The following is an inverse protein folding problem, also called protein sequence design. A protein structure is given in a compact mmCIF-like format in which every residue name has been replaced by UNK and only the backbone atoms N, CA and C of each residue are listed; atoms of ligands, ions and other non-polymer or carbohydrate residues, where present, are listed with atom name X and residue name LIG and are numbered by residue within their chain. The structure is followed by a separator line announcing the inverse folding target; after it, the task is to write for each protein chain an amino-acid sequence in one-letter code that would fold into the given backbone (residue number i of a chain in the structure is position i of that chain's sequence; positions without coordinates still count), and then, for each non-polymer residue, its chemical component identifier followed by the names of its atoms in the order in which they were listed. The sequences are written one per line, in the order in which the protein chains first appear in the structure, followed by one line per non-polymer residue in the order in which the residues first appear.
data_IF_044548213193
#
_entry.id   IF_044548213193
#
_cell.length_a   1.000
_cell.length_b   1.000
_cell.length_c   1.000
_cell.angle_alpha   90.00
_cell.angle_beta   90.00
_cell.angle_gamma   90.00
#
_symmetry.space_group_name_H-M   'P 1'
#
loop_
_entity.id
_entity.type
_entity.pdbx_description
1 polymer ?
#
# COMPACT_ATOMS: atom_id res chain seq x y z
N UNK A 1 -46.81 0.62 58.75
CA UNK A 1 -47.37 0.15 57.17
C UNK A 1 -46.03 0.82 56.63
N UNK A 2 -45.22 -0.05 55.60
CA UNK A 2 -45.90 -0.73 54.87
C UNK A 2 -45.48 0.48 53.80
N UNK A 3 -44.49 0.49 52.70
CA UNK A 3 -43.90 -0.51 52.19
C UNK A 3 -42.92 0.42 50.66
N UNK A 4 -41.89 -0.20 50.51
CA UNK A 4 -41.08 -0.22 49.17
C UNK A 4 -41.39 1.21 48.36
N UNK A 5 -40.22 1.26 46.91
CA UNK A 5 -39.48 0.41 46.64
C UNK A 5 -37.90 1.07 45.92
N UNK A 6 -36.82 0.59 46.61
CA UNK A 6 -35.64 0.03 45.51
C UNK A 6 -35.31 1.21 44.67
N UNK A 7 -34.28 2.12 44.66
CA UNK A 7 -33.08 2.21 43.63
C UNK A 7 -31.72 1.40 43.87
N UNK A 8 -31.60 0.80 44.08
CA UNK A 8 -30.49 0.29 43.71
C UNK A 8 -29.12 1.21 42.66
N UNK A 9 -27.97 1.90 43.61
CA UNK A 9 -26.75 1.95 43.21
C UNK A 9 -26.42 0.74 42.58
N UNK A 10 -26.17 0.57 41.27
CA UNK A 10 -25.57 -0.13 40.14
C UNK A 10 -24.05 0.93 39.87
N UNK A 11 -23.26 0.71 41.24
CA UNK A 11 -21.81 1.66 40.74
C UNK A 11 -21.34 0.56 39.45
N UNK A 12 -21.25 1.31 38.26
CA UNK A 12 -20.79 0.98 36.97
C UNK A 12 -19.22 0.38 37.67
N UNK A 13 -18.96 -0.95 37.61
CA UNK A 13 -17.35 -1.23 37.42
C UNK A 13 -16.89 -0.74 36.43
N UNK A 14 -15.99 0.37 36.03
CA UNK A 14 -15.35 0.31 34.92
C UNK A 14 -14.76 -1.10 34.18
N UNK A 15 -15.10 -1.92 33.77
CA UNK A 15 -14.46 -2.60 32.86
C UNK A 15 -12.68 -1.64 32.61
N UNK A 16 -11.91 -2.34 33.73
CA UNK A 16 -10.57 -2.16 33.68
C UNK A 16 -10.03 -2.64 32.67
N UNK A 17 -9.48 -2.37 30.95
CA UNK A 17 -8.95 -3.11 29.87
C UNK A 17 -7.73 -3.84 30.69
N UNK A 18 -7.74 -4.60 30.17
CA UNK A 18 -6.98 -5.93 30.32
C UNK A 18 -4.81 -5.66 30.49
N UNK A 19 -4.74 -5.80 32.23
CA UNK A 19 -3.30 -5.16 32.58
C UNK A 19 -2.84 -5.89 30.99
N UNK A 20 -1.86 -5.22 30.21
CA UNK A 20 -0.85 -5.80 29.31
C UNK A 20 0.08 -6.41 29.87
N UNK A 21 0.27 -7.83 29.46
CA UNK A 21 1.72 -8.99 30.09
C UNK A 21 2.92 -7.77 30.10
N UNK A 22 3.40 -8.26 31.16
CA UNK A 22 4.85 -7.80 31.33
C UNK A 22 5.83 -8.69 31.36
N UNK A 23 7.08 -8.64 30.41
CA UNK A 23 8.30 -9.80 30.66
C UNK A 23 9.36 -8.33 31.01
N UNK A 24 10.06 -9.48 31.92
CA UNK A 24 11.41 -9.19 32.63
C UNK A 24 12.43 -9.96 31.82
N UNK A 25 13.15 -8.91 31.55
CA UNK A 25 14.33 -9.17 30.94
C UNK A 25 15.45 -8.38 31.63
N UNK A 26 16.67 -8.64 31.21
CA UNK A 26 17.97 -8.12 31.38
C UNK A 26 18.18 -7.50 29.63
N UNK A 27 18.43 -6.02 29.90
CA UNK A 27 18.59 -5.26 28.53
C UNK A 27 19.97 -4.93 28.29
N UNK A 28 20.31 -4.97 27.19
CA UNK A 28 21.54 -3.86 26.61
C UNK A 28 21.40 -3.34 25.41
N UNK A 29 21.66 -1.99 25.43
CA UNK A 29 21.63 -0.88 24.58
C UNK A 29 22.60 0.30 24.55
N UNK A 30 22.50 1.55 23.67
CA UNK A 30 22.68 2.44 23.95
C UNK A 30 22.03 2.97 24.56
N UNK A 31 20.60 2.93 24.38
CA UNK A 31 19.36 4.05 25.13
C UNK A 31 19.15 3.63 26.66
N UNK A 32 19.68 2.04 27.26
CA UNK A 32 18.75 1.61 28.32
C UNK A 32 19.62 0.30 28.49
N UNK A 33 19.78 0.09 29.84
CA UNK A 33 20.98 -1.24 30.00
C UNK A 33 20.08 -1.50 31.45
N UNK A 34 20.07 -2.89 31.87
CA UNK A 34 19.93 -3.41 33.42
C UNK A 34 19.00 -4.27 33.15
N UNK A 35 18.39 -4.67 34.21
CA UNK A 35 17.05 -5.52 34.69
C UNK A 35 15.82 -4.20 34.32
N UNK A 36 14.98 -4.98 33.44
CA UNK A 36 14.02 -4.05 32.91
C UNK A 36 12.99 -5.39 32.47
N UNK A 37 11.45 -3.90 31.85
CA UNK A 37 10.30 -4.50 32.08
C UNK A 37 9.95 -4.29 30.78
N UNK A 38 9.10 -5.14 29.94
CA UNK A 38 9.22 -4.51 28.48
C UNK A 38 7.61 -5.23 28.33
N UNK A 39 6.72 -3.88 27.85
CA UNK A 39 4.95 -4.53 27.12
C UNK A 39 5.55 -4.16 25.78
N UNK A 40 4.70 -5.17 25.41
CA UNK A 40 4.17 -4.91 23.85
C UNK A 40 3.11 -4.02 23.67
N UNK A 41 3.04 -3.36 22.90
CA UNK A 41 2.11 -2.38 22.76
C UNK A 41 1.82 -2.09 20.84
N UNK A 42 0.59 -1.60 20.34
CA UNK A 42 0.59 -1.12 19.80
C UNK A 42 1.50 -0.55 18.30
N UNK A 43 2.10 0.70 19.30
CA UNK A 43 3.32 1.44 18.72
C UNK A 43 4.63 1.03 18.16
N UNK A 44 4.29 0.03 19.54
CA UNK A 44 6.21 -0.30 20.13
C UNK A 44 6.69 -1.14 21.08
N UNK A 45 7.43 -1.30 21.81
CA UNK A 45 8.23 -1.80 22.84
C UNK A 45 8.33 -0.86 23.83
N UNK A 46 7.62 -0.83 24.92
CA UNK A 46 7.53 0.28 26.34
C UNK A 46 8.62 -0.89 26.93
N UNK A 47 9.80 0.38 27.53
CA UNK A 47 10.78 -0.95 28.38
C UNK A 47 10.67 -0.13 29.35
N UNK A 48 10.63 -0.52 30.10
CA UNK A 48 10.72 0.71 31.74
C UNK A 48 12.02 -0.43 32.47
N UNK A 49 13.12 0.76 32.75
CA UNK A 49 14.04 0.02 33.78
C UNK A 49 13.73 1.01 35.26
N UNK A 50 15.05 0.66 36.28
CA UNK A 50 14.74 1.32 37.58
C UNK A 50 15.05 2.71 37.30
N UNK A 51 15.23 3.72 36.46
CA UNK A 51 15.67 5.12 36.45
C UNK A 51 15.55 5.32 35.13
N UNK A 52 15.00 4.63 34.25
CA UNK A 52 14.17 5.04 32.45
C UNK A 52 13.27 4.35 32.03
N UNK A 53 12.89 5.10 31.21
CA UNK A 53 11.44 4.61 30.05
C UNK A 53 11.77 5.15 28.96
N UNK A 54 12.11 4.10 27.99
CA UNK A 54 11.88 4.06 26.84
C UNK A 54 10.87 3.87 26.30
N UNK A 55 10.42 3.78 24.85
CA UNK A 55 9.65 3.53 23.72
C UNK A 55 10.44 3.12 22.51
N UNK A 56 10.89 1.84 22.47
CA UNK A 56 11.03 1.42 21.04
C UNK A 56 10.26 1.23 20.18
N UNK A 57 9.90 2.20 18.79
CA UNK A 57 8.63 1.77 17.99
C UNK A 57 8.75 1.49 17.09
N UNK A 58 8.05 0.12 16.53
CA UNK A 58 8.32 -0.71 15.15
C UNK A 58 8.61 0.16 14.09
N UNK A 59 8.65 1.17 13.68
CA UNK A 59 8.76 2.02 12.49
C UNK A 59 10.92 2.26 12.80
N UNK A 60 11.49 1.99 13.80
CA UNK A 60 12.96 1.71 13.95
C UNK A 60 13.44 0.17 14.15
N UNK A 61 12.60 -0.37 14.31
CA UNK A 61 12.96 -1.88 14.07
C UNK A 61 13.02 -2.33 12.72
N UNK A 62 14.09 -2.42 12.25
CA UNK A 62 14.82 -2.88 10.59
C UNK A 62 14.82 -4.79 10.84
N UNK A 63 14.87 -4.90 12.23
CA UNK A 63 14.57 -6.81 12.18
C UNK A 63 14.56 -7.36 13.50
N UNK A 64 13.74 -8.44 13.59
CA UNK A 64 13.72 -9.26 15.07
C UNK A 64 14.53 -10.63 14.56
N UNK A 65 15.29 -11.33 15.76
CA UNK A 65 16.04 -12.46 15.72
C UNK A 65 15.97 -12.96 17.08
N UNK A 66 15.77 -14.39 16.83
CA UNK A 66 15.71 -14.83 18.47
C UNK A 66 16.98 -15.68 18.40
N UNK A 67 18.33 -15.67 18.97
CA UNK A 67 19.50 -16.20 19.34
C UNK A 67 19.61 -16.39 21.16
N UNK A 68 20.18 -17.38 21.28
CA UNK A 68 20.49 -17.85 22.36
C UNK A 68 19.88 -17.76 23.71
N UNK A 69 18.59 -18.12 23.07
CA UNK A 69 17.72 -18.17 24.28
C UNK A 69 16.97 -16.87 24.88
N UNK A 70 17.41 -15.82 23.46
CA UNK A 70 17.37 -14.20 24.19
C UNK A 70 16.72 -13.62 22.70
N UNK A 71 16.73 -12.51 22.46
CA UNK A 71 16.23 -11.70 21.69
C UNK A 71 16.60 -10.65 20.76
N UNK A 72 17.08 -10.12 19.75
CA UNK A 72 17.66 -9.34 19.50
C UNK A 72 16.88 -8.34 18.32
N UNK A 73 16.55 -6.73 18.80
CA UNK A 73 16.37 -5.93 17.91
C UNK A 73 17.28 -5.53 17.32
N UNK A 74 17.29 -5.42 15.85
CA UNK A 74 18.07 -4.37 14.95
C UNK A 74 17.10 -3.16 14.83
N UNK A 75 17.47 -2.58 15.31
CA UNK A 75 16.84 -1.07 15.36
C UNK A 75 18.00 -0.20 14.13
N UNK A 76 17.55 1.26 13.81
CA UNK A 76 18.11 2.01 12.49
C UNK A 76 18.80 3.14 13.40
N UNK A 77 18.03 3.47 15.02
CA UNK A 77 18.63 4.50 15.39
C UNK A 77 19.54 4.47 16.12
N UNK A 78 19.83 3.14 17.32
CA UNK A 78 20.67 3.53 18.32
C UNK A 78 21.16 1.83 18.31
N UNK A 79 21.22 1.06 17.04
CA UNK A 79 22.06 -0.05 16.83
C UNK A 79 21.10 -1.51 17.51
N UNK A 80 21.98 -2.73 18.00
CA UNK A 80 21.14 -3.87 18.56
C UNK A 80 20.76 -3.43 19.77
N UNK A 81 19.53 -3.80 19.99
CA UNK A 81 19.40 -3.63 21.72
C UNK A 81 18.90 -5.57 21.79
N UNK A 82 19.75 -6.31 22.71
CA UNK A 82 20.02 -6.83 23.39
C UNK A 82 18.97 -7.50 24.68
N UNK A 83 17.98 -8.39 24.24
CA UNK A 83 16.99 -9.07 25.68
C UNK A 83 17.39 -10.09 25.68
N UNK A 84 17.61 -10.10 27.25
CA UNK A 84 18.61 -11.93 27.86
C UNK A 84 17.59 -11.94 29.15
N UNK A 85 17.94 -13.23 30.07
CA UNK A 85 17.43 -13.91 31.07
C UNK A 85 15.94 -13.46 31.49
N UNK A 86 15.03 -13.71 29.80
CA UNK A 86 13.79 -13.74 30.13
C UNK A 86 13.42 -15.12 30.20
N UNK A 87 14.07 -16.49 30.81
CA UNK A 87 13.95 -17.64 31.02
C UNK A 87 13.11 -18.05 30.08
N UNK A 88 11.98 -19.11 30.61
CA UNK A 88 10.87 -19.42 29.77
C UNK A 88 10.03 -18.86 28.83
N UNK A 89 10.03 -17.35 28.98
CA UNK A 89 8.74 -15.84 28.66
C UNK A 89 10.34 -15.47 27.36
N UNK A 90 11.26 -16.08 26.48
CA UNK A 90 11.93 -15.69 25.37
C UNK A 90 10.88 -15.70 24.40
N UNK A 91 10.51 -17.44 24.04
CA UNK A 91 9.65 -17.35 23.08
C UNK A 91 8.44 -16.75 23.05
N UNK A 92 7.71 -16.81 23.96
CA UNK A 92 6.37 -16.09 24.56
C UNK A 92 6.71 -14.74 24.10
N UNK A 93 7.59 -13.89 24.51
CA UNK A 93 7.77 -12.68 24.04
C UNK A 93 7.93 -12.54 22.66
N UNK A 94 9.25 -13.31 21.91
CA UNK A 94 9.68 -12.99 20.38
C UNK A 94 7.79 -13.49 19.93
N UNK A 95 7.34 -14.17 19.66
CA UNK A 95 6.14 -14.12 19.35
C UNK A 95 4.92 -12.90 19.12
N UNK A 96 5.12 -12.32 20.55
CA UNK A 96 4.18 -11.42 20.62
C UNK A 96 4.66 -10.07 20.04
N UNK A 97 5.84 -9.83 20.35
CA UNK A 97 6.66 -9.07 19.42
C UNK A 97 6.43 -9.06 18.08
N UNK A 98 6.97 -10.09 17.28
CA UNK A 98 6.18 -9.95 16.22
C UNK A 98 5.42 -10.37 15.44
N UNK A 99 4.25 -10.23 16.56
CA UNK A 99 2.94 -10.05 16.15
C UNK A 99 2.35 -9.05 16.30
N UNK A 100 2.78 -7.76 16.72
CA UNK A 100 2.42 -6.87 17.28
C UNK A 100 3.63 -6.13 15.90
N UNK A 101 4.72 -6.62 15.84
CA UNK A 101 5.20 -5.80 14.90
C UNK A 101 4.45 -6.24 12.93
N UNK A 102 3.92 -7.00 13.33
CA UNK A 102 3.62 -7.76 11.84
C UNK A 102 1.95 -6.68 11.66
N UNK A 103 1.66 -6.90 12.79
CA UNK A 103 0.15 -5.37 12.35
C UNK A 103 0.97 -4.63 12.13
N UNK A 104 1.76 -3.66 12.86
CA UNK A 104 2.01 -2.64 11.93
C UNK A 104 2.87 -2.64 10.99
N UNK A 105 3.40 -3.74 10.27
CA UNK A 105 4.02 -3.28 9.01
C UNK A 105 2.72 -3.38 7.84
N UNK A 106 1.32 -4.64 8.40
CA UNK A 106 0.72 -5.03 7.59
C UNK A 106 -0.40 -3.03 7.33
N UNK A 107 -0.59 -2.62 8.59
CA UNK A 107 -1.07 -1.36 8.72
C UNK A 107 0.21 -0.10 7.71
N UNK A 108 1.34 -0.47 7.72
CA UNK A 108 1.89 0.63 6.92
C UNK A 108 1.83 0.06 5.18
N UNK A 109 1.71 -0.99 5.14
CA UNK A 109 1.50 -1.72 3.75
C UNK A 109 -0.17 -1.16 3.25
N UNK A 110 -0.76 -0.51 4.13
CA UNK A 110 -2.40 -0.16 3.15
C UNK A 110 -3.16 -1.36 3.64
N UNK A 111 -2.94 -2.68 4.30
CA UNK A 111 -3.80 -3.88 4.12
C UNK A 111 -4.55 -3.86 5.27
N UNK A 112 -5.77 -3.92 4.58
CA UNK A 112 -7.24 -4.37 5.53
C UNK A 112 -7.87 -5.38 5.43
N UNK A 113 -8.68 -5.08 6.74
CA UNK A 113 -9.98 -6.17 5.69
C UNK A 113 -9.46 -7.70 6.85
N UNK A 114 -9.80 -8.68 6.78
CA UNK A 114 -9.49 -9.93 7.28
C UNK A 114 -8.80 -11.04 6.45
N UNK A 115 -7.57 -11.77 7.07
CA UNK A 115 -6.99 -12.57 5.95
C UNK A 115 -7.98 -13.69 5.63
N UNK A 116 -8.22 -13.98 4.04
CA UNK A 116 -8.67 -15.14 3.72
C UNK A 116 -7.50 -16.21 4.03
N UNK A 117 -6.64 -16.84 4.11
CA UNK A 117 -6.02 -17.70 4.38
C UNK A 117 -4.55 -16.80 5.37
N UNK A 118 -4.44 -17.74 5.76
CA UNK A 118 -2.92 -17.36 6.77
C UNK A 118 -1.89 -19.03 7.10
N UNK A 119 -0.84 -18.34 6.64
CA UNK A 119 0.18 -20.04 6.78
C UNK A 119 1.28 -19.39 6.88
N UNK A 120 2.37 -20.63 7.00
CA UNK A 120 3.83 -20.03 6.89
C UNK A 120 4.48 -21.50 5.94
N UNK A 121 5.72 -20.64 5.36
CA UNK A 121 6.53 -21.29 4.50
C UNK A 121 7.46 -20.00 3.91
N UNK A 122 8.60 -21.14 2.98
CA UNK A 122 9.71 -20.60 2.35
C UNK A 122 8.93 -19.18 1.44
N UNK A 123 9.67 -18.35 0.83
CA UNK A 123 9.53 -17.95 -0.38
C UNK A 123 10.62 -17.03 -0.76
N UNK A 124 10.51 -16.99 -1.93
CA UNK A 124 11.63 -16.15 -3.09
C UNK A 124 10.94 -15.68 -3.96
N UNK A 125 11.74 -13.83 -4.18
CA UNK A 125 11.25 -13.11 -4.48
C UNK A 125 12.06 -12.56 -5.13
N UNK A 126 11.66 -12.33 -6.79
CA UNK A 126 12.82 -11.68 -7.51
C UNK A 126 12.13 -10.23 -8.28
N UNK A 127 12.73 -8.83 -7.69
CA UNK A 127 12.20 -7.84 -7.52
C UNK A 127 13.51 -6.83 -8.53
N UNK A 128 13.06 -6.63 -9.20
CA UNK A 128 14.61 -5.79 -9.93
C UNK A 128 15.59 -5.89 -10.15
N UNK A 129 15.96 -7.22 -10.49
CA UNK A 129 17.34 -8.37 -10.72
C UNK A 129 17.54 -8.87 -9.22
N UNK A 130 17.13 -8.41 -8.14
CA UNK A 130 17.54 -8.88 -6.90
C UNK A 130 16.93 -9.43 -6.61
N UNK A 131 17.08 -10.71 -5.69
CA UNK A 131 16.66 -11.65 -5.44
C UNK A 131 16.87 -12.04 -3.76
N UNK A 132 16.01 -12.09 -3.02
CA UNK A 132 15.67 -12.28 -1.85
C UNK A 132 14.93 -14.06 -1.40
N UNK A 133 15.30 -14.62 0.08
CA UNK A 133 14.12 -15.69 0.23
C UNK A 133 14.95 -15.47 1.87
N UNK A 134 13.55 -16.56 2.18
CA UNK A 134 13.55 -16.60 3.17
C UNK A 134 12.35 -17.47 4.05
N UNK A 135 11.70 -17.71 5.33
CA UNK A 135 10.57 -18.43 5.92
C UNK A 135 9.83 -17.17 6.26
N UNK A 136 8.64 -17.33 6.63
CA UNK A 136 7.60 -16.36 6.77
C UNK A 136 7.00 -16.73 6.72
N UNK A 137 5.64 -15.67 7.83
CA UNK A 137 4.35 -15.71 8.02
C UNK A 137 3.77 -15.45 6.70
N UNK A 138 2.84 -16.47 5.64
CA UNK A 138 1.97 -15.66 4.39
C UNK A 138 1.20 -15.64 4.61
N UNK A 139 -0.17 -14.28 4.04
CA UNK A 139 -1.62 -14.31 4.53
C UNK A 139 -1.72 -13.68 2.90
N UNK A 140 -3.37 -14.32 2.58
CA UNK A 140 -3.63 -13.66 1.58
C UNK A 140 -5.12 -13.01 2.06
N UNK A 141 -5.06 -11.73 1.31
CA UNK A 141 -6.15 -10.71 1.76
C UNK A 141 -7.03 -10.79 0.47
N UNK A 142 -7.92 -9.81 0.08
CA UNK A 142 -9.22 -9.41 -1.14
C UNK A 142 -8.65 -9.22 -2.42
N UNK A 143 -6.89 -8.31 -1.72
CA UNK A 143 -6.35 -7.38 -2.80
C UNK A 143 -4.75 -7.95 -3.20
N UNK A 144 -4.32 -8.83 -2.30
CA UNK A 144 -3.10 -8.94 -1.96
C UNK A 144 -2.63 -10.50 -1.05
N UNK A 145 -1.36 -10.59 -1.57
CA UNK A 145 -0.70 -11.35 -0.86
C UNK A 145 0.39 -10.78 0.20
N UNK A 146 0.53 -11.06 1.09
CA UNK A 146 1.88 -10.75 2.26
C UNK A 146 2.91 -11.55 2.82
N UNK A 147 3.91 -11.43 2.42
CA UNK A 147 5.16 -11.98 3.38
C UNK A 147 5.51 -11.14 4.11
N UNK A 148 5.70 -11.87 5.39
CA UNK A 148 6.04 -10.85 6.52
C UNK A 148 7.11 -12.06 7.25
N UNK A 149 8.51 -11.51 6.79
CA UNK A 149 9.58 -11.92 7.56
C UNK A 149 9.56 -11.04 9.05
N UNK A 150 10.51 -11.22 9.86
CA UNK A 150 10.58 -10.40 10.92
C UNK A 150 11.70 -9.58 10.71
N UNK A 151 11.40 -8.53 9.45
CA UNK A 151 12.90 -7.65 8.75
C UNK A 151 12.33 -6.74 7.54
N UNK A 152 12.93 -6.34 7.73
CA UNK A 152 12.46 -4.87 5.98
C UNK A 152 12.26 -6.03 4.81
N UNK A 153 12.49 -7.04 4.47
CA UNK A 153 12.17 -7.84 3.83
C UNK A 153 10.34 -8.24 3.27
N UNK A 154 9.36 -7.67 4.62
CA UNK A 154 8.17 -7.87 4.22
C UNK A 154 7.62 -7.53 3.06
N UNK A 155 6.74 -7.84 2.27
CA UNK A 155 6.14 -7.58 0.84
C UNK A 155 4.59 -7.74 0.90
N UNK A 156 4.11 -6.78 0.57
CA UNK A 156 2.88 -6.45 -0.07
C UNK A 156 2.53 -6.65 -1.68
N UNK A 157 2.06 -8.14 -2.35
CA UNK A 157 2.04 -8.46 -3.64
C UNK A 157 0.56 -8.35 -4.23
N UNK A 158 -0.10 -6.83 -4.37
CA UNK A 158 -1.45 -6.82 -4.91
C UNK A 158 -1.08 -7.71 -6.14
N UNK A 159 -2.66 -8.42 -5.91
CA UNK A 159 -3.06 -8.95 -7.39
C UNK A 159 -3.23 -8.65 -8.52
N UNK A 160 -3.75 -7.34 -8.82
CA UNK A 160 -4.11 -6.89 -9.73
C UNK A 160 -2.69 -6.66 -11.22
N UNK A 161 -1.41 -7.05 -10.61
CA UNK A 161 -0.51 -7.26 -11.04
C UNK A 161 -0.08 -8.59 -11.46
N UNK A 162 -0.82 -9.85 -11.52
CA UNK A 162 -0.54 -10.91 -11.22
C UNK A 162 -1.27 -11.14 -13.00
N UNK A 163 -0.25 -12.00 -13.57
CA UNK A 163 -0.29 -11.77 -14.92
C UNK A 163 -0.28 -13.46 -15.41
N UNK A 164 0.41 -14.38 -13.77
CA UNK A 164 0.27 -15.53 -14.30
C UNK A 164 0.94 -16.64 -12.75
N UNK A 165 0.02 -17.68 -12.77
CA UNK A 165 0.19 -18.50 -11.12
C UNK A 165 0.67 -19.72 -11.98
N UNK A 166 1.88 -20.34 -11.64
CA UNK A 166 2.80 -21.62 -12.18
C UNK A 166 2.71 -22.60 -10.79
N UNK A 167 2.35 -23.79 -11.01
CA UNK A 167 2.47 -24.77 -9.97
C UNK A 167 2.84 -25.93 -9.97
N UNK A 168 4.49 -25.85 -9.36
CA UNK A 168 5.42 -26.94 -9.86
C UNK A 168 5.74 -27.42 -8.23
N UNK A 169 6.62 -28.75 -8.65
CA UNK A 169 6.90 -29.30 -7.48
C UNK A 169 6.78 -28.53 -5.99
N UNK A 170 5.50 -28.74 -5.74
CA UNK A 170 5.19 -28.06 -4.39
C UNK A 170 5.36 -26.62 -4.07
N UNK A 171 6.01 -25.82 -5.17
CA UNK A 171 6.17 -24.75 -4.99
C UNK A 171 4.92 -23.99 -5.75
N UNK A 172 4.23 -22.69 -5.56
CA UNK A 172 3.44 -21.96 -6.32
C UNK A 172 4.33 -20.25 -6.41
N UNK A 173 4.32 -20.64 -7.80
CA UNK A 173 5.21 -18.91 -8.23
C UNK A 173 3.68 -18.00 -9.17
N UNK A 174 3.90 -17.09 -8.57
CA UNK A 174 2.96 -15.45 -8.84
C UNK A 174 3.87 -14.44 -10.00
N UNK A 175 3.26 -14.20 -11.33
CA UNK A 175 4.06 -13.38 -11.97
C UNK A 175 3.47 -12.03 -12.19
N UNK A 176 4.35 -10.95 -11.95
CA UNK A 176 3.43 -10.05 -11.93
C UNK A 176 4.36 -9.12 -13.97
N UNK A 177 3.08 -8.33 -14.03
CA UNK A 177 3.29 -7.65 -15.08
C UNK A 177 4.78 -6.84 -15.55
N UNK A 178 5.47 -6.72 -14.06
CA UNK A 178 6.89 -5.53 -14.03
C UNK A 178 7.59 -6.78 -14.25
N UNK A 179 7.64 -7.32 -14.48
CA UNK A 179 8.63 -9.28 -14.31
C UNK A 179 9.27 -9.81 -13.34
N UNK A 180 8.81 -8.88 -12.26
CA UNK A 180 8.75 -9.50 -10.81
C UNK A 180 7.85 -10.75 -10.48
N UNK A 181 8.61 -11.44 -9.70
CA UNK A 181 8.26 -13.11 -9.39
C UNK A 181 8.37 -13.25 -7.81
N UNK A 182 7.74 -13.80 -7.27
CA UNK A 182 7.17 -14.46 -6.01
C UNK A 182 6.94 -15.80 -5.98
N UNK A 183 7.98 -16.43 -5.21
CA UNK A 183 7.75 -18.49 -5.20
C UNK A 183 7.38 -18.21 -3.60
N UNK A 184 6.44 -19.48 -3.70
CA UNK A 184 5.99 -19.98 -2.16
C UNK A 184 6.24 -21.22 -2.03
N UNK A 185 7.14 -21.75 -0.92
CA UNK A 185 7.40 -23.03 -1.22
C UNK A 185 7.24 -23.54 0.12
N UNK A 186 7.02 -24.71 0.47
CA UNK A 186 7.29 -25.47 2.10
C UNK A 186 5.86 -24.95 2.84
N UNK A 187 4.91 -24.87 2.08
CA UNK A 187 3.32 -24.43 2.77
C UNK A 187 2.83 -25.90 3.14
N UNK A 188 3.11 -26.88 3.09
CA UNK A 188 2.64 -28.30 3.35
C UNK A 188 1.08 -28.45 2.90
N UNK A 189 0.18 -28.96 3.86
CA UNK A 189 -1.23 -29.05 3.54
C UNK A 189 -1.71 -27.50 3.16
N UNK A 190 -0.88 -26.40 3.53
CA UNK A 190 -1.72 -25.16 2.66
C UNK A 190 -0.88 -24.69 1.85
N UNK A 191 -0.56 -25.82 0.48
CA UNK A 191 -0.19 -25.39 -0.36
C UNK A 191 -1.18 -25.20 -1.23
N UNK A 192 -2.36 -26.12 -2.13
CA UNK A 192 -3.18 -26.49 -2.54
C UNK A 192 -4.64 -25.16 -2.17
N UNK A 193 -4.37 -25.08 -0.78
CA UNK A 193 -5.72 -23.99 0.25
C UNK A 193 -5.26 -22.53 -0.01
N UNK A 194 -3.62 -22.42 -0.57
CA UNK A 194 -3.48 -21.13 -0.83
C UNK A 194 -3.25 -20.43 -2.13
N UNK A 195 -3.22 -21.56 -2.80
CA UNK A 195 -3.66 -21.79 -4.56
C UNK A 195 -4.76 -21.30 -5.08
N UNK A 196 -5.67 -21.96 -3.99
CA UNK A 196 -7.14 -21.92 -4.23
C UNK A 196 -7.37 -20.58 -3.82
N UNK A 197 -7.61 -19.94 -2.66
CA UNK A 197 -7.29 -18.40 -1.69
C UNK A 197 -6.65 -17.40 -2.91
N UNK A 198 -5.73 -17.58 -3.42
CA UNK A 198 -5.24 -16.87 -4.75
C UNK A 198 -6.00 -16.15 -5.42
N UNK A 199 -6.31 -17.73 -6.24
CA UNK A 199 -6.96 -17.83 -7.37
C UNK A 199 -8.49 -17.41 -7.68
N UNK A 200 -9.16 -17.42 -5.89
CA UNK A 200 -10.37 -16.68 -5.85
C UNK A 200 -10.16 -15.50 -5.64
N UNK A 201 -9.29 -14.58 -5.04
CA UNK A 201 -9.04 -13.66 -5.11
C UNK A 201 -8.92 -12.75 -6.57
N UNK A 202 -8.23 -13.45 -7.00
CA UNK A 202 -7.78 -12.59 -8.46
C UNK A 202 -9.51 -13.03 -9.46
N UNK A 203 -10.00 -14.19 -8.91
CA UNK A 203 -11.29 -13.57 -10.04
C UNK A 203 -12.08 -12.75 -9.77
N UNK A 204 -12.22 -12.67 -8.17
CA UNK A 204 -13.55 -11.87 -7.54
C UNK A 204 -12.91 -10.23 -7.77
N UNK A 205 -11.82 -10.35 -7.68
CA UNK A 205 -11.21 -8.61 -8.44
C UNK A 205 -11.36 -8.80 -10.02
N UNK A 206 -10.95 -9.14 -10.61
CA UNK A 206 -11.49 -8.85 -12.38
C UNK A 206 -13.21 -9.26 -12.17
N UNK A 207 -13.89 -9.56 -12.11
CA UNK A 207 -15.13 -10.27 -11.54
C UNK A 207 -15.72 -8.61 -11.47
N UNK A 208 -15.21 -7.92 -9.77
CA UNK A 208 -15.77 -6.25 -9.92
C UNK A 208 -15.27 -5.45 -10.96
N UNK A 209 -13.71 -6.26 -11.62
CA UNK A 209 -13.33 -4.60 -12.72
C UNK A 209 -14.54 -4.87 -14.11
N UNK A 210 -14.73 -5.90 -14.36
CA UNK A 210 -15.62 -6.49 -15.71
C UNK A 210 -16.86 -5.78 -15.24
N UNK A 211 -17.50 -5.74 -13.81
CA UNK A 211 -18.55 -4.45 -13.90
C UNK A 211 -18.93 -3.34 -14.13
N UNK A 212 -17.30 -2.65 -13.25
CA UNK A 212 -16.73 -1.67 -13.43
C UNK A 212 -16.56 -0.64 -14.74
N UNK A 213 -16.23 -1.73 -15.24
CA UNK A 213 -16.04 -1.60 -16.87
C UNK A 213 -17.68 -1.34 -18.03
N UNK A 214 -17.89 -2.03 -17.96
CA UNK A 214 -19.44 -2.38 -18.24
C UNK A 214 -20.00 -1.02 -17.99
N UNK A 215 -20.43 -0.59 -16.48
CA UNK A 215 -21.10 0.32 -15.97
C UNK A 215 -20.57 2.14 -16.34
N UNK A 216 -19.26 1.82 -16.71
CA UNK A 216 -18.54 3.25 -17.01
C UNK A 216 -18.77 3.21 -18.46
N UNK A 217 -18.54 2.22 -19.92
CA UNK A 217 -19.33 2.10 -21.13
C UNK A 217 -20.18 1.16 -21.30
N UNK A 218 -21.32 1.18 -21.00
CA UNK A 218 -22.71 0.39 -21.34
C UNK A 218 -22.64 -0.03 -23.16
N UNK A 219 -22.14 0.61 -23.88
CA UNK A 219 -21.89 0.30 -25.03
C UNK A 219 -21.16 -0.87 -25.31
N UNK A 220 -19.82 -1.35 -24.83
CA UNK A 220 -19.15 -2.26 -24.91
C UNK A 220 -20.00 -4.01 -25.27
N UNK A 221 -19.39 -4.67 -25.84
CA UNK A 221 -19.23 -6.08 -26.20
C UNK A 221 -18.40 -6.58 -24.92
N UNK A 222 -18.92 -7.85 -25.01
CA UNK A 222 -18.84 -8.88 -23.75
C UNK A 222 -17.30 -8.93 -23.55
N UNK A 223 -16.90 -9.09 -25.05
CA UNK A 223 -15.51 -9.64 -25.45
C UNK A 223 -14.31 -8.24 -25.01
N UNK A 224 -15.08 -6.90 -25.77
CA UNK A 224 -14.39 -5.72 -25.24
C UNK A 224 -14.83 -5.44 -23.93
N UNK A 225 -15.18 -5.55 -22.99
CA UNK A 225 -15.44 -5.29 -21.64
C UNK A 225 -14.66 -6.16 -20.92
N UNK A 226 -14.53 -7.56 -21.34
CA UNK A 226 -13.11 -8.60 -20.43
C UNK A 226 -11.91 -7.98 -20.97
N UNK A 227 -11.65 -7.86 -22.40
CA UNK A 227 -10.24 -7.29 -23.05
C UNK A 227 -9.77 -5.84 -21.95
N UNK A 228 -11.02 -4.60 -21.91
CA UNK A 228 -10.64 -3.75 -21.08
C UNK A 228 -10.15 -3.91 -20.23
N UNK A 229 -11.21 -4.60 -19.33
CA UNK A 229 -11.00 -4.86 -17.72
C UNK A 229 -9.38 -5.81 -17.19
N UNK A 230 -9.09 -6.29 -18.39
CA UNK A 230 -7.80 -6.86 -18.00
C UNK A 230 -6.84 -5.82 -18.31
N UNK A 231 -6.57 -5.30 -18.72
CA UNK A 231 -5.84 -3.89 -19.09
C UNK A 231 -5.82 -3.38 -17.88
N UNK A 232 -6.89 -2.74 -17.71
CA UNK A 232 -7.25 -1.77 -16.45
C UNK A 232 -7.90 -2.36 -15.46
N UNK A 233 -6.73 -3.24 -14.79
CA UNK A 233 -7.57 -3.84 -13.03
C UNK A 233 -7.58 -3.04 -12.28
N UNK A 234 -8.81 -3.12 -11.39
CA UNK A 234 -8.88 -1.72 -10.31
C UNK A 234 -7.43 -0.97 -10.02
N UNK A 235 -7.44 0.34 -10.43
CA UNK A 235 -6.46 0.98 -9.75
C UNK A 235 -5.02 0.86 -10.51
N UNK A 236 -5.27 0.29 -11.83
CA UNK A 236 -4.00 0.84 -12.85
C UNK A 236 -4.69 1.59 -14.44
N UNK A 237 -3.81 2.00 -14.40
CA UNK A 237 -3.91 2.90 -15.81
C UNK A 237 -2.76 2.55 -17.19
N UNK A 238 -3.98 2.41 -17.74
CA UNK A 238 -3.32 1.67 -19.25
C UNK A 238 -3.15 3.14 -20.12
N UNK A 239 -2.22 2.28 -21.68
CA UNK A 239 -2.21 3.16 -22.27
C UNK A 239 -3.81 3.33 -23.76
N UNK A 240 -3.42 4.88 -23.50
CA UNK A 240 -4.49 5.05 -24.41
C UNK A 240 -5.27 4.46 -25.85
N UNK A 241 -4.07 4.48 -26.42
CA UNK A 241 -3.54 3.66 -27.76
C UNK A 241 -3.97 1.95 -27.74
N UNK A 242 -3.62 1.32 -26.60
CA UNK A 242 -4.01 -0.04 -26.59
C UNK A 242 -5.36 0.03 -26.21
N UNK A 243 -5.95 1.13 -25.36
CA UNK A 243 -7.61 0.91 -25.17
C UNK A 243 -8.41 0.87 -26.86
N UNK A 244 -8.26 2.39 -27.01
CA UNK A 244 -8.52 2.75 -28.34
C UNK A 244 -8.82 1.67 -29.77
N UNK A 245 -7.62 0.71 -30.04
CA UNK A 245 -7.93 -0.83 -30.63
C UNK A 245 -8.69 -1.74 -30.26
N UNK A 246 -9.10 -1.75 -28.61
CA UNK A 246 -10.22 -2.65 -28.56
C UNK A 246 -11.78 -1.88 -28.37
N UNK A 247 -11.76 -1.07 -27.73
CA UNK A 247 -12.92 0.25 -28.07
C UNK A 247 -12.70 1.60 -27.87
N UNK A 248 -12.68 2.12 -29.29
CA UNK A 248 -12.79 3.74 -29.51
C UNK A 248 -14.15 4.42 -28.29
N UNK A 249 -15.10 3.40 -28.37
CA UNK A 249 -16.02 4.40 -27.48
C UNK A 249 -15.66 3.85 -26.00
N UNK A 250 -15.24 3.69 -25.69
CA UNK A 250 -14.53 3.51 -24.18
C UNK A 250 -13.19 4.84 -23.88
N UNK A 251 -12.24 4.73 -24.45
CA UNK A 251 -11.59 6.02 -24.83
C UNK A 251 -12.35 7.54 -25.14
N UNK A 252 -13.24 7.41 -25.55
CA UNK A 252 -14.51 7.95 -25.96
C UNK A 252 -14.89 9.25 -24.80
N UNK A 253 -15.41 7.55 -23.96
CA UNK A 253 -16.30 7.92 -22.64
C UNK A 253 -15.05 8.65 -21.62
N UNK A 254 -14.09 7.71 -21.74
CA UNK A 254 -13.08 8.21 -20.43
C UNK A 254 -12.71 9.72 -20.79
N UNK A 255 -12.33 10.50 -22.05
CA UNK A 255 -12.10 12.17 -22.56
C UNK A 255 -13.75 12.73 -22.22
N UNK A 256 -14.30 11.98 -22.40
CA UNK A 256 -16.02 12.90 -21.68
C UNK A 256 -15.81 12.97 -20.71
N UNK A 257 -15.53 12.00 -19.37
CA UNK A 257 -15.18 11.75 -18.20
C UNK A 257 -14.05 13.05 -17.64
N UNK A 258 -13.11 13.46 -18.68
CA UNK A 258 -11.99 14.24 -18.25
C UNK A 258 -12.45 15.40 -18.50
N UNK A 259 -12.68 15.77 -20.00
CA UNK A 259 -14.06 16.93 -20.39
C UNK A 259 -14.95 17.62 -19.11
N UNK A 260 -15.45 16.70 -18.57
CA UNK A 260 -16.49 17.07 -17.73
C UNK A 260 -15.76 17.30 -15.83
N UNK A 261 -14.25 17.45 -16.24
CA UNK A 261 -13.46 17.22 -14.88
C UNK A 261 -12.69 18.82 -14.77
N UNK A 262 -12.50 18.90 -14.01
CA UNK A 262 -11.24 20.28 -13.50
C UNK A 262 -9.89 20.25 -14.77
N UNK A 263 -9.99 19.17 -15.15
CA UNK A 263 -8.16 18.62 -16.26
C UNK A 263 -8.95 19.02 -17.65
N UNK A 264 -10.18 19.14 -18.05
CA UNK A 264 -10.00 19.25 -19.30
C UNK A 264 -8.87 20.30 -19.91
N UNK A 265 -8.78 21.63 -19.32
CA UNK A 265 -7.69 22.53 -20.33
C UNK A 265 -6.32 21.81 -20.11
N UNK A 266 -6.30 21.42 -19.27
CA UNK A 266 -4.68 20.22 -19.34
C UNK A 266 -4.42 19.16 -19.95
N UNK A 267 -5.65 18.55 -19.85
CA UNK A 267 -5.67 17.26 -21.03
C UNK A 267 -5.80 18.02 -22.13
N UNK A 268 -6.33 19.39 -22.54
CA UNK A 268 -6.03 19.62 -23.93
C UNK A 268 -4.84 19.71 -24.42
N UNK A 269 -3.96 20.30 -23.53
CA UNK A 269 -2.78 21.12 -23.41
C UNK A 269 -1.53 19.38 -23.90
N UNK A 270 -2.11 18.84 -22.76
CA UNK A 270 -1.08 17.33 -22.55
C UNK A 270 -1.47 16.51 -24.24
N UNK A 271 -2.33 16.70 -24.96
CA UNK A 271 -2.85 15.95 -26.03
C UNK A 271 -1.96 16.83 -27.41
N UNK A 272 -1.53 18.52 -27.00
CA UNK A 272 -0.78 19.25 -28.18
C UNK A 272 0.39 18.73 -27.99
N UNK A 273 0.70 18.15 -26.75
CA UNK A 273 2.58 18.10 -25.88
C UNK A 273 2.67 16.70 -26.84
N UNK A 274 2.54 15.82 -26.30
CA UNK A 274 2.66 14.37 -26.46
C UNK A 274 1.89 13.75 -27.23
N UNK A 275 2.31 12.52 -28.27
CA UNK A 275 1.51 11.47 -28.67
C UNK A 275 0.19 11.11 -27.90
N UNK A 276 -1.49 11.44 -28.48
CA UNK A 276 -2.45 10.94 -26.89
C UNK A 276 -2.26 9.34 -27.22
N UNK A 277 -1.85 8.88 -28.09
CA UNK A 277 -2.00 7.22 -27.61
C UNK A 277 -0.89 6.44 -26.45
N UNK A 278 -0.12 7.39 -26.77
CA UNK A 278 0.45 7.40 -25.16
C UNK A 278 0.42 7.94 -23.84
N UNK A 279 -0.35 8.31 -24.03
CA UNK A 279 -1.38 8.35 -22.30
C UNK A 279 -1.69 7.49 -21.51
N UNK A 280 -1.55 7.28 -20.57
CA UNK A 280 -2.08 6.45 -19.78
C UNK A 280 -3.08 6.86 -18.68
N UNK A 281 -4.47 6.07 -19.06
CA UNK A 281 -5.66 6.49 -18.25
C UNK A 281 -5.37 5.13 -16.92
N UNK A 282 -5.79 5.98 -16.13
CA UNK A 282 -7.00 5.15 -14.88
C UNK A 282 -7.98 5.48 -14.66
N UNK A 283 -8.87 4.87 -13.83
CA UNK A 283 -9.86 4.98 -12.97
C UNK A 283 -10.01 4.05 -11.78
N UNK A 284 -11.02 4.66 -10.91
CA UNK A 284 -11.38 4.03 -9.90
C UNK A 284 -12.26 4.36 -9.57
N UNK A 285 -13.39 3.60 -9.29
CA UNK A 285 -14.55 3.50 -8.31
C UNK A 285 -14.15 3.85 -6.60
N UNK A 286 -14.16 4.82 -5.66
CA UNK A 286 -14.12 5.27 -5.04
C UNK A 286 -15.12 4.20 -4.18
N UNK A 287 -14.79 2.82 -3.23
CA UNK A 287 -15.60 2.28 -2.95
C UNK A 287 -15.85 2.76 -1.41
N UNK A 288 -16.93 3.78 -1.56
CA UNK A 288 -16.84 4.78 -0.48
C UNK A 288 -16.16 4.81 1.34
N UNK A 289 -15.52 5.35 1.72
CA UNK A 289 -15.30 5.32 3.07
C UNK A 289 -16.30 4.44 3.84
N UNK A 290 -16.14 3.32 3.98
CA UNK A 290 -17.13 2.62 5.40
C UNK A 290 -18.01 3.56 5.89
N UNK A 291 -18.88 3.88 6.20
CA UNK A 291 -19.68 4.42 7.16
C UNK A 291 -19.51 4.88 8.31
N UNK A 292 -18.48 5.03 8.98
CA UNK A 292 -17.86 5.07 10.35
C UNK A 292 -16.97 6.18 10.67
N UNK A 293 -17.50 7.30 9.72
CA UNK A 293 -17.20 8.74 9.85
C UNK A 293 -18.69 8.76 10.72
N UNK A 294 -18.96 9.40 11.90
CA UNK A 294 -19.72 9.80 12.20
C UNK A 294 -19.59 11.68 11.55
N UNK A 295 -21.26 11.57 10.59
CA UNK A 295 -21.32 12.61 9.61
C UNK A 295 -22.33 12.42 9.15
N UNK A 296 -23.64 13.41 9.30
CA UNK A 296 -25.00 13.45 8.36
C UNK A 296 -25.71 12.85 7.51
N UNK A 297 -26.62 12.03 8.21
CA UNK A 297 -27.91 11.30 7.36
C UNK A 297 -28.89 11.92 6.34
N UNK A 298 -28.16 13.01 5.92
CA UNK A 298 -29.17 13.92 5.17
C UNK A 298 -28.99 14.11 3.39
N UNK A 299 -27.84 13.32 2.75
CA UNK A 299 -27.95 13.58 1.11
C UNK A 299 -27.98 12.75 0.35
N UNK A 300 -28.93 11.84 -0.74
CA UNK A 300 -28.59 10.74 -1.38
C UNK A 300 -27.27 10.78 -2.25
N UNK A 301 -26.48 9.85 -2.00
CA UNK A 301 -25.49 9.88 -3.37
C UNK A 301 -25.40 10.32 -4.51
N UNK A 302 -24.83 11.34 -4.86
CA UNK A 302 -23.96 11.88 -6.67
C UNK A 302 -23.68 10.80 -6.95
N UNK A 303 -23.85 9.91 -8.14
CA UNK A 303 -22.95 8.72 -8.45
C UNK A 303 -21.64 9.60 -9.11
N UNK A 304 -21.62 10.76 -9.43
CA UNK A 304 -20.58 11.49 -10.15
C UNK A 304 -19.37 12.01 -8.63
N UNK A 305 -19.57 11.91 -7.52
CA UNK A 305 -18.33 12.20 -6.62
C UNK A 305 -17.48 11.02 -6.13
N UNK A 306 -17.54 9.73 -6.68
CA UNK A 306 -17.05 8.62 -6.08
C UNK A 306 -16.00 8.22 -7.63
N UNK A 307 -16.13 8.84 -8.10
CA UNK A 307 -15.07 8.56 -9.91
C UNK A 307 -13.75 8.97 -9.79
N UNK A 308 -12.48 8.14 -9.39
CA UNK A 308 -10.99 8.96 -9.63
C UNK A 308 -10.78 8.43 -10.81
N UNK A 309 -10.31 9.66 -12.03
CA UNK A 309 -9.59 9.40 -12.72
C UNK A 309 -8.50 10.08 -13.02
N UNK A 310 -7.50 9.35 -13.19
CA UNK A 310 -5.94 10.10 -13.27
C UNK A 310 -5.31 9.85 -14.86
N UNK A 311 -4.20 10.37 -14.92
CA UNK A 311 -3.36 10.37 -16.21
C UNK A 311 -2.26 10.48 -16.00
N UNK A 312 -1.33 9.57 -16.81
CA UNK A 312 0.29 9.37 -16.69
C UNK A 312 0.54 9.79 -18.51
N UNK A 313 1.40 11.14 -18.14
CA UNK A 313 1.57 11.61 -19.48
C UNK A 313 2.89 11.66 -20.30
N UNK A 314 3.76 11.15 -20.82
CA UNK A 314 5.06 11.64 -21.51
C UNK A 314 5.76 12.63 -21.56
N UNK A 315 6.64 13.46 -21.49
CA UNK A 315 7.43 14.56 -21.91
C UNK A 315 7.23 14.48 -23.07
N UNK A 316 7.48 15.79 -24.38
CA UNK A 316 7.48 15.30 -25.64
C UNK A 316 9.15 14.30 -26.11
N UNK A 317 10.14 14.61 -24.85
CA UNK A 317 11.53 13.96 -24.99
C UNK A 317 11.01 12.43 -24.25
N UNK A 318 10.39 12.00 -23.85
CA UNK A 318 10.09 10.65 -23.28
C UNK A 318 11.13 10.43 -21.81
N UNK A 319 11.56 11.66 -21.28
CA UNK A 319 12.94 11.73 -19.90
C UNK A 319 11.64 11.71 -18.67
N UNK A 320 10.85 12.14 -19.08
CA UNK A 320 9.90 12.91 -17.86
C UNK A 320 8.34 12.62 -17.88
N UNK A 321 7.72 12.50 -16.90
CA UNK A 321 6.26 12.01 -16.92
C UNK A 321 6.03 13.14 -15.86
N UNK A 322 4.02 13.36 -16.49
CA UNK A 322 3.23 14.02 -15.91
C UNK A 322 2.30 13.18 -15.42
N UNK A 323 1.87 13.94 -13.86
CA UNK A 323 1.24 12.76 -13.46
C UNK A 323 0.10 13.79 -13.07
N UNK A 324 -1.76 13.40 -13.58
CA UNK A 324 -2.52 14.62 -13.19
C UNK A 324 -3.74 13.94 -12.96
N UNK A 325 -4.71 14.17 -11.35
CA UNK A 325 -5.82 13.71 -10.83
C UNK A 325 -7.01 14.57 -11.61
N UNK A 326 -7.90 13.91 -12.34
CA UNK A 326 -9.14 14.55 -12.62
C UNK A 326 -9.90 14.56 -11.28
N UNK A 327 -9.95 14.62 -10.31
CA UNK A 327 -10.97 14.48 -9.00
C UNK A 327 -12.17 16.15 -8.87
N UNK A 328 -12.82 16.19 -8.51
CA UNK A 328 -13.91 16.90 -7.99
C UNK A 328 -13.50 18.42 -8.09
N UNK A 329 -13.93 19.46 -7.95
CA UNK A 329 -14.01 21.07 -7.79
C UNK A 329 -12.88 21.37 -6.60
N UNK A 330 -13.45 20.53 -5.36
CA UNK A 330 -12.74 20.94 -4.21
C UNK A 330 -11.76 20.75 -3.76
N UNK A 331 -10.58 19.64 -4.35
CA UNK A 331 -9.41 19.44 -4.33
C UNK A 331 -8.30 20.79 -4.93
N UNK A 332 -7.17 20.55 -4.34
CA UNK A 332 -5.91 21.54 -4.42
C UNK A 332 -5.72 20.77 -5.84
N UNK A 333 -5.40 21.62 -6.61
CA UNK A 333 -5.02 20.45 -8.17
C UNK A 333 -3.75 21.42 -8.45
N UNK A 334 -2.89 19.96 -8.32
CA UNK A 334 -1.33 20.18 -8.52
C UNK A 334 -0.97 18.89 -9.66
N UNK A 335 0.14 18.71 -10.96
CA UNK A 335 0.34 18.37 -11.97
C UNK A 335 1.39 17.57 -11.09
N UNK A 336 1.89 16.27 -10.66
CA UNK A 336 3.32 15.96 -10.26
C UNK A 336 3.85 15.16 -11.30
N UNK A 337 5.65 15.64 -11.35
CA UNK A 337 6.43 15.70 -12.31
C UNK A 337 7.62 15.02 -11.59
N UNK A 338 7.96 13.98 -12.61
CA UNK A 338 8.72 12.87 -12.66
C UNK A 338 9.90 12.84 -13.57
N UNK A 339 11.18 12.77 -13.03
CA UNK A 339 11.97 12.72 -14.10
C UNK A 339 12.84 11.21 -14.24
N UNK A 340 12.82 10.47 -14.76
CA UNK A 340 13.35 8.79 -15.23
C UNK A 340 14.64 8.91 -15.99
N UNK A 341 15.41 7.70 -15.96
CA UNK A 341 16.19 7.14 -16.18
C UNK A 341 15.55 5.86 -17.16
N UNK A 342 15.92 5.73 -18.64
CA UNK A 342 15.04 4.21 -19.15
C UNK A 342 14.34 5.05 -19.53
N UNK A 343 13.31 3.85 -20.13
CA UNK A 343 11.84 4.12 -20.96
C UNK A 343 10.25 3.96 -20.27
N UNK A 344 9.57 4.88 -20.56
CA UNK A 344 8.63 5.34 -20.38
C UNK A 344 7.77 4.55 -19.65
N UNK A 345 7.70 3.41 -20.43
CA UNK A 345 6.70 2.26 -19.85
C UNK A 345 7.01 1.50 -19.05
N UNK A 346 8.04 1.13 -18.67
CA UNK A 346 8.80 0.82 -17.71
C UNK A 346 8.42 1.59 -16.08
N UNK A 347 8.62 3.14 -16.03
CA UNK A 347 8.09 4.22 -15.32
C UNK A 347 6.59 3.95 -14.94
N UNK A 348 5.98 3.91 -15.77
CA UNK A 348 4.44 4.24 -16.51
C UNK A 348 3.86 2.44 -15.23
N UNK A 349 4.41 1.81 -15.37
CA UNK A 349 4.74 0.52 -14.59
C UNK A 349 4.83 0.66 -13.41
N UNK A 350 5.90 0.81 -13.04
CA UNK A 350 6.29 1.38 -11.46
C UNK A 350 5.33 2.33 -10.99
N UNK A 351 4.74 3.69 -11.61
CA UNK A 351 3.79 4.25 -11.24
C UNK A 351 3.23 3.74 -11.05
N UNK A 352 2.04 3.03 -11.67
CA UNK A 352 0.78 2.02 -11.41
C UNK A 352 1.14 1.54 -10.03
N UNK A 353 2.35 0.75 -10.02
CA UNK A 353 2.69 0.13 -8.83
C UNK A 353 3.08 0.96 -7.45
N UNK A 354 3.43 2.25 -7.29
CA UNK A 354 3.70 2.96 -6.53
C UNK A 354 1.75 3.30 -5.90
N UNK A 355 1.02 4.08 -6.82
CA UNK A 355 -0.15 4.31 -6.65
C UNK A 355 -1.47 3.38 -6.21
N UNK A 356 -0.65 1.88 -6.35
CA UNK A 356 -1.65 1.38 -5.70
C UNK A 356 -1.12 0.55 -4.24
N UNK A 357 0.15 0.71 -4.06
CA UNK A 357 0.98 0.36 -3.07
C UNK A 357 0.42 1.35 -2.15
N UNK A 358 0.07 2.86 -2.13
CA UNK A 358 -0.16 3.57 -1.54
C UNK A 358 -1.56 4.11 -0.96
N UNK A 359 -2.39 3.28 -1.72
CA UNK A 359 -3.59 3.45 -1.79
C UNK A 359 -4.16 4.81 -2.46
N UNK A 360 -3.17 5.31 -3.21
CA UNK A 360 -3.41 6.52 -3.66
C UNK A 360 -2.96 8.02 -3.10
N UNK A 361 -2.59 7.89 -1.81
CA UNK A 361 -1.87 8.51 -1.02
C UNK A 361 -0.60 8.91 -1.55
N UNK A 362 -1.11 10.58 -1.89
CA UNK A 362 0.27 11.16 -2.91
C UNK A 362 1.46 11.68 -2.16
N UNK A 363 1.43 11.60 -0.71
CA UNK A 363 1.67 12.77 0.15
C UNK A 363 3.38 11.79 0.37
N UNK A 364 3.03 10.54 1.10
CA UNK A 364 4.53 9.50 0.91
C UNK A 364 5.27 9.33 -0.32
N UNK A 365 4.52 9.73 -1.42
CA UNK A 365 6.04 9.83 -2.83
C UNK A 365 6.33 11.55 -2.51
N UNK A 366 5.81 12.58 -2.31
CA UNK A 366 6.17 13.92 -2.06
C UNK A 366 7.22 14.43 -0.97
N UNK A 367 7.10 13.49 0.16
CA UNK A 367 7.55 14.01 1.43
C UNK A 367 9.20 13.84 0.87
N UNK A 368 9.90 14.73 1.79
CA UNK A 368 11.51 14.69 1.94
C UNK A 368 11.98 13.30 2.59
N UNK A 369 13.18 13.27 2.60
CA UNK A 369 13.72 12.37 4.00
C UNK A 369 13.52 12.98 5.16
N UNK A 370 13.70 14.17 5.20
CA UNK A 370 13.69 15.04 6.62
C UNK A 370 12.19 14.71 7.07
N UNK A 371 11.13 15.05 6.34
CA UNK A 371 9.76 15.29 6.21
C UNK A 371 9.34 13.11 6.53
N UNK A 372 9.78 12.74 5.43
CA UNK A 372 9.76 10.97 6.45
C UNK A 372 10.09 10.14 7.47
N UNK A 373 11.23 10.81 8.04
CA UNK A 373 11.60 10.74 9.56
C UNK A 373 10.80 11.50 10.51
N UNK A 374 9.64 12.12 10.39
CA UNK A 374 8.62 12.76 11.13
C UNK A 374 7.86 11.33 11.50
N UNK A 375 7.36 11.84 13.23
CA UNK A 375 7.08 10.96 13.79
C UNK A 375 5.30 10.11 13.21
N UNK A 376 4.76 11.25 12.28
CA UNK A 376 3.20 11.74 12.17
C UNK A 376 3.29 10.60 10.78
N UNK A 377 4.81 10.54 9.89
CA UNK A 377 4.79 9.74 8.60
C UNK A 377 5.55 8.77 9.06
N UNK A 378 5.46 7.81 10.20
CA UNK A 378 5.87 6.22 10.94
C UNK A 378 5.48 5.41 9.51
N UNK A 379 4.15 5.53 9.24
CA UNK A 379 4.03 4.59 8.45
C UNK A 379 4.04 4.63 7.18
N UNK A 380 3.90 5.65 6.46
CA UNK A 380 4.81 6.05 5.26
C UNK A 380 6.27 5.71 5.37
N UNK A 381 6.87 5.92 6.35
CA UNK A 381 8.69 5.66 6.01
C UNK A 381 8.51 3.81 6.39
N UNK A 382 7.58 3.23 6.93
CA UNK A 382 7.78 1.72 6.81
C UNK A 382 7.47 1.28 5.91
N UNK A 383 6.55 1.67 4.90
CA UNK A 383 5.67 1.48 3.80
C UNK A 383 6.90 1.68 1.98
N UNK A 384 7.89 3.12 2.86
CA UNK A 384 8.55 3.17 1.47
C UNK A 384 10.00 2.58 1.77
N UNK A 385 10.04 1.74 2.83
CA UNK A 385 11.38 0.90 2.89
C UNK A 385 10.95 -0.33 2.50
N UNK A 386 9.65 -0.63 2.61
CA UNK A 386 9.45 -2.09 1.90
C UNK A 386 8.67 -2.42 0.50
N UNK A 387 8.90 -0.96 -0.25
CA UNK A 387 7.94 -1.65 -1.61
C UNK A 387 8.90 -0.73 -2.59
N UNK A 388 9.66 -1.55 -3.70
CA UNK A 388 11.02 -0.74 -4.36
C UNK A 388 10.36 0.38 -5.52
N UNK A 389 9.00 -0.19 -5.76
CA UNK A 389 7.85 0.84 -6.51
C UNK A 389 8.32 2.32 -6.04
N UNK A 390 7.88 2.47 -4.84
CA UNK A 390 7.78 3.60 -4.16
C UNK A 390 9.22 3.83 -3.94
N UNK A 391 10.49 3.79 -3.68
CA UNK A 391 11.73 4.39 -3.68
C UNK A 391 11.64 4.44 -5.00
N UNK A 392 11.53 4.13 -6.25
CA UNK A 392 11.48 4.23 -7.26
C UNK A 392 10.98 5.54 -7.81
N UNK A 393 9.95 5.27 -7.38
CA UNK A 393 9.02 7.02 -7.97
C UNK A 393 9.56 7.84 -7.15
N UNK A 394 9.26 7.94 -6.04
CA UNK A 394 10.30 8.68 -4.78
C UNK A 394 11.23 9.35 -5.50
N UNK A 395 12.37 8.53 -5.92
CA UNK A 395 13.71 9.24 -6.45
C UNK A 395 13.26 9.90 -7.85
N UNK A 396 12.59 9.51 -8.43
CA UNK A 396 11.86 10.27 -9.91
C UNK A 396 11.29 11.41 -9.57
N UNK A 397 10.87 11.71 -8.45
CA UNK A 397 10.07 12.62 -8.51
C UNK A 397 11.22 14.21 -8.18
N UNK A 398 10.19 15.06 -9.18
CA UNK A 398 11.32 16.39 -8.98
C UNK A 398 9.99 17.77 -8.53
N UNK A 399 8.79 17.62 -8.90
CA UNK A 399 8.40 18.79 -8.38
C UNK A 399 6.54 18.55 -8.75
N UNK A 400 5.64 19.87 -8.58
CA UNK A 400 4.38 19.72 -8.50
C UNK A 400 4.10 21.13 -9.46
N UNK A 401 3.73 21.32 -10.85
CA UNK A 401 3.16 22.56 -11.36
C UNK A 401 1.66 22.57 -10.25
N UNK A 402 1.38 23.91 -10.07
CA UNK A 402 0.42 23.92 -9.59
C UNK A 402 -1.14 25.06 -10.17
N UNK A 403 -2.14 24.53 -10.52
CA UNK A 403 -3.18 25.23 -10.97
C UNK A 403 -3.64 26.68 -10.82
N UNK A 404 -2.94 27.45 -10.80
CA UNK A 404 -3.65 28.75 -10.40
C UNK A 404 -4.26 29.63 -11.38
N UNK A 405 -3.45 29.42 -12.63
CA UNK A 405 -3.76 29.25 -14.35
C UNK A 405 -3.34 28.84 -14.95
N UNK A 406 -3.73 28.67 -16.37
CA UNK A 406 -3.40 27.74 -17.45
C UNK A 406 -1.90 27.83 -17.55
N UNK A 407 -1.93 29.38 -18.67
CA UNK A 407 -1.04 29.75 -18.37
C UNK A 407 0.26 29.59 -17.32
N UNK A 408 0.01 29.83 -16.28
CA UNK A 408 1.16 29.34 -15.05
C UNK A 408 1.77 28.37 -15.08
N UNK A 409 0.59 27.42 -14.82
CA UNK A 409 0.51 25.99 -14.64
C UNK A 409 1.14 25.16 -16.17
N UNK A 410 1.03 25.59 -16.91
CA UNK A 410 2.59 25.27 -18.31
C UNK A 410 3.34 25.75 -18.18
N UNK A 411 3.72 26.87 -18.23
CA UNK A 411 4.96 27.37 -17.78
C UNK A 411 5.92 26.49 -16.58
N UNK A 412 4.96 26.21 -15.47
CA UNK A 412 5.92 25.39 -14.28
C UNK A 412 5.79 23.98 -15.25
N UNK A 413 4.90 23.43 -15.56
CA UNK A 413 5.37 21.83 -16.37
C UNK A 413 6.07 21.70 -17.00
N UNK A 414 6.74 23.27 -18.08
CA UNK A 414 7.76 23.31 -18.92
C UNK A 414 9.04 23.41 -18.19
N UNK A 415 9.06 24.05 -17.19
CA UNK A 415 10.19 24.39 -16.65
C UNK A 415 10.64 23.20 -15.62
N UNK A 416 9.60 22.01 -15.14
CA UNK A 416 10.21 20.92 -14.40
C UNK A 416 10.53 19.83 -15.28
N UNK A 417 9.80 19.85 -17.01
CA UNK A 417 10.19 18.83 -17.89
C UNK A 417 12.03 19.42 -18.33
N UNK A 418 12.07 20.73 -18.42
CA UNK A 418 13.57 21.19 -18.91
C UNK A 418 14.64 20.89 -18.17
N UNK A 419 14.47 20.66 -16.99
CA UNK A 419 15.52 20.66 -15.73
C UNK A 419 16.64 19.66 -15.31
#
# INVERSE_FOLDING_TARGET
MELSSLMGDSASQGKEAPTAFEYGAQISSSLISGEAKIVVSESGLKVTALFDAVEIPYSDIAGLAMKDYGVILHTTSVGDVHLSRMGSLSEPFYFAALDAYNKKVLKALFVSGKSALETKGAYICVEDGIVTSGAAPIQVYDNCVCILPPDLGARRIPLCFVTGMEKKDYSITLHLDSAEQFTFEKLGYDTEPFAAAVEKQIRTMREKTLVAVREFDPTLTAVQAAAIAKLIPQGVAAPVGRLGVIAPSFVAALEAAIADSRAADSYSVFKEMCDPTQIYIGFKQDEGRDGKGEGDLSIPPRVQDDLVLWMIIPSPDGHAGAVEFAGGENAAAATFVYRFGGDYKHFAQKLNRALEATAFKREIIRLTEEELHQPQNEDYRMAAQRTHAIQFVRGCFTGRAIHTSLDNWKKQLLALWHY
#
